data_IF_442203435971
#
_entry.id   IF_442203435971
#
_cell.length_a   1.000
_cell.length_b   1.000
_cell.length_c   1.000
_cell.angle_alpha   90.00
_cell.angle_beta   90.00
_cell.angle_gamma   90.00
#
_symmetry.space_group_name_H-M   'P 1'
#
loop_
_entity.id
_entity.type
_entity.pdbx_description
1 polymer ?
#
# COMPACT_ATOMS: atom_id res chain seq x y z
N UNK A 1 -10.75 -5.94 18.65
CA UNK A 1 -10.54 -7.14 17.58
C UNK A 1 -9.78 -6.18 16.64
N UNK A 2 -8.56 -6.56 16.05
CA UNK A 2 -8.12 -6.04 14.95
C UNK A 2 -7.92 -7.08 13.32
N UNK A 3 -7.31 -6.24 12.02
CA UNK A 3 -6.32 -7.11 11.43
C UNK A 3 -5.67 -6.56 10.77
N UNK A 4 -4.73 -6.83 9.87
CA UNK A 4 -3.52 -6.59 9.69
C UNK A 4 -2.89 -7.53 8.24
N UNK A 5 -2.69 -6.29 7.75
CA UNK A 5 -1.96 -6.80 6.22
C UNK A 5 -1.27 -5.98 5.69
N UNK A 6 -0.86 -6.44 4.47
CA UNK A 6 0.25 -5.27 3.57
C UNK A 6 -0.35 -5.30 2.06
N UNK A 7 -0.22 -4.36 1.41
CA UNK A 7 -0.45 -3.72 0.22
C UNK A 7 -0.40 -5.00 -1.05
N UNK A 8 0.95 -5.24 -0.66
CA UNK A 8 1.47 -6.27 -1.91
C UNK A 8 0.77 -7.20 -1.96
N UNK A 9 0.24 -7.67 -0.70
CA UNK A 9 -0.58 -8.65 -0.44
C UNK A 9 -1.91 -8.61 -0.82
N UNK A 10 -2.61 -8.14 -0.56
CA UNK A 10 -4.34 -7.70 -0.61
C UNK A 10 -4.56 -6.23 -2.18
N UNK A 11 -3.88 -5.33 -2.41
CA UNK A 11 -4.01 -4.20 -3.62
C UNK A 11 -4.67 -4.50 -4.55
N UNK A 12 -3.77 -5.60 -5.03
CA UNK A 12 -4.20 -5.80 -6.56
C UNK A 12 -3.65 -4.95 -7.48
N UNK A 13 -4.27 -4.45 -8.25
CA UNK A 13 -4.13 -3.32 -9.21
C UNK A 13 -2.75 -2.72 -9.38
N UNK A 14 -1.73 -3.25 -10.10
CA UNK A 14 -0.48 -3.20 -10.07
C UNK A 14 -0.04 -2.15 -10.88
N UNK A 15 -0.96 -1.70 -12.27
CA UNK A 15 -0.77 -0.73 -12.81
C UNK A 15 -1.44 0.00 -13.05
N UNK A 16 -2.38 0.39 -12.09
CA UNK A 16 -3.86 0.98 -12.06
C UNK A 16 -3.30 2.47 -11.45
N UNK A 17 -4.02 3.63 -11.23
CA UNK A 17 -3.95 4.54 -10.26
C UNK A 17 -2.52 5.63 -10.36
N UNK A 18 -1.64 5.77 -11.37
CA UNK A 18 -0.37 6.15 -11.38
C UNK A 18 0.46 5.57 -11.01
N UNK A 19 0.16 4.14 -10.13
CA UNK A 19 1.23 3.24 -9.45
C UNK A 19 2.25 2.94 -10.40
N UNK A 20 3.41 3.22 -9.68
CA UNK A 20 4.85 2.65 -10.16
C UNK A 20 4.97 1.31 -9.87
N UNK A 21 6.29 0.85 -10.34
CA UNK A 21 6.77 -0.57 -9.59
C UNK A 21 7.18 -0.80 -8.58
N UNK A 22 6.97 -1.88 -7.61
CA UNK A 22 7.62 -2.12 -6.75
C UNK A 22 8.55 -3.47 -6.80
N UNK A 23 9.02 -3.93 -6.11
CA UNK A 23 10.32 -5.13 -5.60
C UNK A 23 9.42 -6.48 -6.23
N UNK A 24 8.14 -6.16 -6.18
CA UNK A 24 7.61 -7.14 -6.03
C UNK A 24 6.13 -7.64 -6.83
N UNK A 25 5.93 -6.55 -7.93
CA UNK A 25 5.27 -6.51 -9.07
C UNK A 25 6.18 -7.27 -10.15
N UNK A 26 7.29 -7.45 -10.24
CA UNK A 26 8.12 -8.01 -11.06
C UNK A 26 8.73 -9.43 -10.42
N UNK A 27 7.62 -9.77 -9.66
CA UNK A 27 7.96 -11.15 -9.10
C UNK A 27 7.59 -12.53 -9.97
N UNK A 28 7.99 -13.34 -10.59
CA UNK A 28 7.22 -14.60 -10.94
C UNK A 28 6.01 -15.12 -9.75
N UNK A 29 4.88 -16.10 -9.78
CA UNK A 29 4.10 -16.54 -9.04
C UNK A 29 5.12 -17.71 -9.20
N UNK A 30 5.46 -18.19 -8.27
CA UNK A 30 5.19 -19.87 -7.61
C UNK A 30 4.24 -20.60 -8.36
N UNK A 31 4.56 -21.59 -8.72
CA UNK A 31 3.34 -22.60 -8.87
C UNK A 31 2.71 -22.91 -7.71
N UNK A 32 1.12 -22.58 -8.30
CA UNK A 32 0.45 -22.80 -6.93
C UNK A 32 0.27 -21.64 -6.19
N UNK A 33 0.96 -20.74 -6.18
CA UNK A 33 0.69 -19.37 -5.79
C UNK A 33 -0.28 -18.42 -6.41
N UNK A 34 -0.66 -17.27 -5.39
CA UNK A 34 -1.21 -16.24 -5.59
C UNK A 34 -0.91 -15.52 -6.21
N UNK A 35 -0.73 -14.54 -7.41
CA UNK A 35 -0.70 -13.36 -8.38
C UNK A 35 -1.00 -12.36 -7.75
N UNK A 36 0.22 -11.90 -6.60
CA UNK A 36 -0.28 -10.42 -5.97
C UNK A 36 -0.22 -9.12 -6.91
N UNK A 37 -0.28 -9.19 -8.56
CA UNK A 37 -0.82 -8.13 -9.01
C UNK A 37 -2.68 -8.18 -8.89
N UNK A 38 -2.91 -9.12 -8.56
CA UNK A 38 -4.29 -9.15 -8.22
C UNK A 38 -4.97 -8.96 -6.98
N UNK A 39 -3.90 -10.13 -6.17
CA UNK A 39 -4.43 -10.32 -4.90
C UNK A 39 -5.30 -11.07 -4.76
N UNK A 40 -5.93 -9.83 -3.44
CA UNK A 40 -7.49 -9.93 -2.94
C UNK A 40 -8.52 -8.61 -3.67
N UNK A 41 -7.70 -8.01 -4.48
CA UNK A 41 -8.36 -6.59 -5.08
C UNK A 41 -9.05 -5.81 -4.01
N UNK A 42 -8.47 -5.35 -3.22
CA UNK A 42 -8.72 -4.67 -2.10
C UNK A 42 -8.40 -3.34 -2.86
N UNK A 43 -7.94 -2.76 -3.68
CA UNK A 43 -8.03 -1.70 -4.47
C UNK A 43 -9.85 -1.31 -5.02
N UNK A 44 -10.04 -2.01 -5.79
CA UNK A 44 -11.48 -2.11 -5.83
C UNK A 44 -12.36 -2.53 -5.08
N UNK A 45 -11.97 -3.44 -4.11
CA UNK A 45 -13.28 -4.04 -3.48
C UNK A 45 -13.16 -3.76 -1.63
N UNK A 46 -12.23 -2.87 -1.61
CA UNK A 46 -12.13 -2.25 0.40
C UNK A 46 -13.33 -1.70 1.11
N UNK A 47 -14.68 -1.75 0.39
CA UNK A 47 -15.66 -0.97 0.59
C UNK A 47 -16.56 -2.40 1.26
N UNK A 48 -16.17 -3.37 0.47
CA UNK A 48 -17.00 -4.52 0.49
C UNK A 48 -16.19 -5.41 2.18
N UNK A 49 -14.61 -5.01 1.99
CA UNK A 49 -14.26 -5.70 2.99
C UNK A 49 -14.46 -5.03 4.26
N UNK A 50 -14.31 -3.97 4.63
CA UNK A 50 -15.24 -2.80 5.41
C UNK A 50 -16.11 -3.21 6.19
N UNK A 51 -17.07 -3.13 5.13
CA UNK A 51 -18.34 -3.81 5.82
C UNK A 51 -18.47 -5.23 6.27
N UNK A 52 -17.60 -5.96 5.91
CA UNK A 52 -17.51 -7.33 6.70
C UNK A 52 -17.07 -7.19 8.12
N UNK A 53 -16.04 -6.30 8.26
CA UNK A 53 -14.78 -6.20 9.60
C UNK A 53 -15.82 -4.98 10.81
N UNK A 54 -16.69 -4.42 10.01
CA UNK A 54 -17.52 -3.99 10.84
C UNK A 54 -18.59 -4.65 11.48
N UNK A 55 -19.43 -5.74 10.23
CA UNK A 55 -20.18 -6.85 10.80
C UNK A 55 -19.63 -7.77 12.06
N UNK A 56 -18.03 -8.12 11.90
CA UNK A 56 -17.56 -8.83 12.26
C UNK A 56 -17.01 -8.59 13.84
N UNK A 57 -17.52 -7.04 14.11
CA UNK A 57 -17.13 -6.23 15.11
C UNK A 57 -15.35 -5.62 15.41
N UNK A 58 -14.74 -5.54 14.26
CA UNK A 58 -13.23 -5.07 14.39
C UNK A 58 -13.58 -3.44 14.62
N UNK A 59 -12.63 -3.14 15.16
CA UNK A 59 -12.35 -1.42 15.66
C UNK A 59 -11.00 -0.82 15.49
N UNK A 60 -10.19 -1.67 14.58
CA UNK A 60 -9.26 -1.43 14.30
C UNK A 60 -8.41 -2.28 13.14
N UNK A 61 -7.77 -1.78 12.15
CA UNK A 61 -7.57 -2.00 10.93
C UNK A 61 -6.01 -1.50 10.45
N UNK A 62 -4.66 -2.50 10.87
CA UNK A 62 -3.46 -2.07 10.13
C UNK A 62 -3.11 -2.24 9.06
N UNK A 63 -2.97 -1.47 8.30
CA UNK A 63 -2.82 -1.70 6.53
C UNK A 63 -1.59 -0.65 6.50
N UNK A 64 -1.15 -1.08 4.94
CA UNK A 64 0.45 -0.34 4.66
C UNK A 64 0.07 0.55 3.17
N UNK A 65 0.99 1.28 3.32
CA UNK A 65 0.46 2.27 2.10
C UNK A 65 1.51 2.03 1.00
N UNK A 66 1.06 1.48 -0.09
CA UNK A 66 1.81 1.11 -1.00
C UNK A 66 2.87 2.78 -1.34
N UNK A 67 3.97 2.29 -1.09
CA UNK A 67 4.82 3.09 -1.80
C UNK A 67 5.21 3.97 -2.77
N UNK A 68 5.28 2.96 -3.82
CA UNK A 68 5.12 2.98 -5.44
C UNK A 68 3.85 3.40 -5.86
N UNK A 69 2.46 3.61 -5.20
CA UNK A 69 1.35 3.96 -5.11
C UNK A 69 1.54 5.81 -5.42
N UNK A 70 1.82 6.05 -3.99
CA UNK A 70 2.06 6.95 -3.25
C UNK A 70 3.31 8.35 -4.23
N UNK A 71 4.53 7.67 -4.54
CA UNK A 71 5.89 8.07 -4.92
C UNK A 71 5.94 6.99 -5.99
N UNK A 72 5.74 7.00 -7.19
CA UNK A 72 5.78 6.04 -8.08
C UNK A 72 7.55 5.68 -8.29
N UNK A 73 8.29 6.68 -8.31
CA UNK A 73 9.50 6.75 -8.42
C UNK A 73 10.36 6.48 -7.28
N UNK A 74 9.73 6.49 -6.01
CA UNK A 74 10.38 6.08 -4.74
C UNK A 74 11.19 7.94 -3.94
N UNK A 75 11.06 8.62 -4.58
CA UNK A 75 12.10 10.06 -4.59
C UNK A 75 10.99 10.71 -5.68
N UNK A 76 11.16 11.90 -5.49
CA UNK A 76 10.32 13.25 -6.32
C UNK A 76 9.09 13.38 -6.60
N UNK A 77 8.04 13.32 -7.22
CA UNK A 77 7.17 13.88 -7.42
C UNK A 77 6.12 12.68 -6.71
N UNK A 78 5.28 13.41 -6.32
CA UNK A 78 4.09 12.32 -5.71
C UNK A 78 2.66 11.96 -6.89
N UNK A 79 2.28 10.55 -6.79
CA UNK A 79 0.76 10.62 -7.25
C UNK A 79 -0.44 10.75 -6.68
N UNK A 80 -0.87 12.36 -7.27
CA UNK A 80 -2.22 12.81 -6.24
C UNK A 80 -3.44 12.02 -6.04
N UNK A 81 -3.26 10.83 -7.27
CA UNK A 81 -4.29 9.82 -7.66
C UNK A 81 -4.40 8.79 -6.57
N UNK A 82 -3.22 8.43 -6.15
CA UNK A 82 -2.55 7.17 -5.64
C UNK A 82 -2.65 8.21 -3.53
N UNK A 83 -2.49 9.49 -3.10
CA UNK A 83 -2.44 10.24 -2.51
C UNK A 83 -4.39 10.18 -2.29
N UNK A 84 -4.90 10.34 -3.05
CA UNK A 84 -6.74 10.81 -3.19
C UNK A 84 -7.12 9.26 -2.65
N UNK A 85 -6.55 8.31 -3.03
CA UNK A 85 -7.19 6.31 -3.20
C UNK A 85 -7.19 6.31 -1.70
N UNK A 86 -5.49 6.54 -0.73
CA UNK A 86 -5.79 6.36 0.68
C UNK A 86 -6.78 7.32 1.74
N UNK A 87 -6.24 8.17 1.23
CA UNK A 87 -7.76 9.89 1.63
C UNK A 87 -9.21 8.63 1.89
N UNK A 88 -9.51 8.22 0.80
CA UNK A 88 -10.79 6.98 0.99
C UNK A 88 -10.93 6.63 1.47
N UNK A 89 -9.74 5.62 1.44
CA UNK A 89 -9.66 4.02 2.62
C UNK A 89 -9.68 4.76 3.84
N UNK A 90 -8.93 5.69 4.17
CA UNK A 90 -8.82 6.13 6.09
C UNK A 90 -10.65 6.77 5.78
N UNK A 91 -10.57 7.48 5.19
CA UNK A 91 -12.27 7.76 5.70
C UNK A 91 -13.41 6.60 5.61
N UNK A 92 -13.56 5.91 5.05
CA UNK A 92 -14.12 4.91 4.91
C UNK A 92 -13.88 3.96 6.27
N UNK A 93 -13.24 4.07 7.05
CA UNK A 93 -12.20 3.12 7.80
C UNK A 93 -13.27 4.00 9.28
N UNK A 94 -12.53 5.22 8.78
CA UNK A 94 -13.14 6.13 9.68
C UNK A 94 -14.83 6.30 9.84
N UNK A 95 -15.49 6.17 8.76
CA UNK A 95 -17.21 6.50 9.26
C UNK A 95 -17.46 4.93 9.56
N UNK A 96 -16.54 3.98 9.60
CA UNK A 96 -17.59 2.53 10.20
C UNK A 96 -16.87 2.29 11.57
N UNK A 97 -16.09 3.32 12.18
CA UNK A 97 -16.07 3.63 13.45
C UNK A 97 -14.63 2.64 13.87
N UNK A 98 -14.09 2.08 12.80
CA UNK A 98 -12.50 1.04 12.19
C UNK A 98 -10.90 2.25 12.52
N UNK A 99 -10.91 1.93 13.73
CA UNK A 99 -8.96 2.97 13.89
C UNK A 99 -8.47 2.35 13.21
N UNK A 100 -8.32 3.57 12.15
CA UNK A 100 -6.58 3.02 10.80
C UNK A 100 -5.58 2.88 11.64
N UNK A 101 -4.70 2.09 11.77
CA UNK A 101 -3.42 1.97 11.83
C UNK A 101 -2.47 1.97 10.74
N UNK A 102 -1.10 3.02 10.57
CA UNK A 102 -0.95 3.28 9.11
C UNK A 102 0.73 2.68 9.32
N UNK A 103 1.04 1.39 8.63
CA UNK A 103 2.78 1.08 8.28
C UNK A 103 2.46 2.25 6.95
N UNK A 104 3.69 2.80 7.05
CA UNK A 104 4.39 3.84 5.87
C UNK A 104 5.37 2.63 4.91
N UNK A 105 6.18 1.50 5.48
CA UNK A 105 6.92 0.87 4.96
C UNK A 105 7.50 -0.75 5.33
N UNK A 106 6.84 -1.70 4.23
CA UNK A 106 6.99 -3.04 4.98
C UNK A 106 7.59 -4.04 3.23
N UNK A 107 8.62 -3.30 3.43
CA UNK A 107 9.79 -4.20 1.97
C UNK A 107 8.99 -3.69 0.81
N UNK A 108 7.76 -3.20 0.53
CA UNK A 108 7.78 -2.63 -1.02
C UNK A 108 7.88 -1.41 -1.35
N UNK A 109 9.70 -1.83 -1.51
CA UNK A 109 10.47 -0.52 -2.58
C UNK A 109 9.95 -0.25 -3.54
N UNK A 110 9.86 0.89 -3.79
CA UNK A 110 9.65 0.97 -5.26
C UNK A 110 10.68 0.85 -6.34
N UNK A 111 10.83 -0.05 -7.17
CA UNK A 111 11.81 -0.52 -8.09
C UNK A 111 12.73 0.16 -8.61
N UNK A 112 12.24 1.35 -9.28
CA UNK A 112 13.36 2.45 -9.62
C UNK A 112 14.61 3.05 -8.58
N UNK A 113 13.53 2.86 -7.52
CA UNK A 113 14.51 3.01 -6.70
C UNK A 113 15.81 1.79 -6.00
N UNK A 114 15.30 0.61 -6.14
CA UNK A 114 16.03 -0.58 -5.83
C UNK A 114 17.04 -0.42 -6.89
N UNK A 115 16.85 -0.29 -8.09
CA UNK A 115 17.47 -0.17 -9.08
C UNK A 115 18.83 0.43 -9.09
N UNK A 116 18.18 1.46 -8.65
CA UNK A 116 19.62 3.25 -8.11
C UNK A 116 20.60 2.45 -7.16
N UNK A 117 19.63 2.16 -6.16
CA UNK A 117 20.28 1.89 -4.90
C UNK A 117 20.65 0.05 -4.53
N UNK A 118 22.30 0.14 -4.88
CA UNK A 118 22.44 -1.24 -5.12
C UNK A 118 22.82 -1.51 -3.65
N UNK A 119 22.89 -0.74 -2.37
CA UNK A 119 23.18 -0.94 -0.91
C UNK A 119 21.73 -0.44 -0.07
N UNK A 120 22.12 -1.26 1.08
CA UNK A 120 20.81 -0.95 1.67
C UNK A 120 20.67 0.39 1.96
N UNK A 121 19.38 0.99 2.83
CA UNK A 121 18.82 2.20 2.93
C UNK A 121 20.25 3.45 3.75
N UNK A 122 20.48 4.04 2.74
CA UNK A 122 21.20 5.16 3.71
C UNK A 122 20.66 6.25 4.45
N UNK A 123 21.22 6.34 5.13
CA UNK A 123 20.37 7.91 5.90
C UNK A 123 19.52 8.42 5.44
N UNK A 124 19.78 8.95 3.79
CA UNK A 124 19.45 9.68 2.63
C UNK A 124 18.07 9.01 2.46
N UNK A 125 17.89 7.80 2.31
CA UNK A 125 16.40 7.20 1.62
C UNK A 125 15.24 7.22 2.63
N UNK A 126 15.69 7.66 3.86
CA UNK A 126 14.03 8.01 4.68
C UNK A 126 13.59 9.10 4.49
N UNK A 127 14.62 10.09 3.78
CA UNK A 127 13.76 11.95 3.87
C UNK A 127 12.40 11.41 2.46
N UNK A 128 12.11 10.35 1.37
CA UNK A 128 10.92 10.34 0.85
C UNK A 128 9.85 9.82 1.87
N UNK A 129 10.16 8.75 2.75
CA UNK A 129 9.30 8.00 3.48
C UNK A 129 9.02 9.43 4.76
N UNK A 130 9.91 9.67 5.20
CA UNK A 130 9.23 10.99 5.87
C UNK A 130 8.36 12.48 5.14
N UNK A 131 8.44 12.39 3.88
CA UNK A 131 8.13 13.20 3.21
C UNK A 131 6.06 12.61 2.82
N UNK A 132 6.08 11.17 2.82
CA UNK A 132 4.68 10.95 2.52
C UNK A 132 4.18 10.53 3.83
N UNK A 133 4.60 10.71 5.32
CA UNK A 133 4.03 10.83 6.39
C UNK A 133 3.03 11.90 6.65
N UNK A 134 3.54 12.86 5.93
CA UNK A 134 3.52 14.59 6.12
C UNK A 134 1.89 14.93 4.91
N UNK A 135 1.68 13.59 4.19
CA UNK A 135 0.76 14.19 3.19
C UNK A 135 -0.78 13.44 3.54
#
# INVERSE_FOLDING_TARGET
MGNSVSSMQTEGAWNEGGKGMSVYDIRQPAEFASDWKVATDSYHRFREDFDLMQDLGMNCYRFQIAWSRVCPEGDGEFNEEGIAFYHQFIDELIARGIEPMICLYHFDMPLSLAERSTVLPTAGSWTPLSAMARR
#
